data_IF_290552407841
#
_entry.id   IF_290552407841
#
_cell.length_a   1.000
_cell.length_b   1.000
_cell.length_c   1.000
_cell.angle_alpha   90.00
_cell.angle_beta   90.00
_cell.angle_gamma   90.00
#
_symmetry.space_group_name_H-M   'P 1'
#
loop_
_entity.id
_entity.type
_entity.pdbx_description
1 polymer ?
#
# COMPACT_ATOMS: atom_id res chain seq x y z
N UNK A 1 -19.41 -7.73 6.31
CA UNK A 1 -19.01 -6.43 5.21
C UNK A 1 -18.15 -7.34 4.32
N UNK A 2 -18.37 -7.47 2.89
CA UNK A 2 -17.67 -8.11 2.12
C UNK A 2 -16.57 -7.27 1.42
N UNK A 3 -15.45 -7.39 1.21
CA UNK A 3 -14.79 -6.58 0.54
C UNK A 3 -14.81 -5.90 -1.22
N UNK A 4 -15.91 -7.33 -1.58
CA UNK A 4 -16.56 -6.75 -3.10
C UNK A 4 -17.11 -6.25 -2.70
N UNK A 5 -18.36 -6.10 -1.73
CA UNK A 5 -19.62 -4.94 -1.56
C UNK A 5 -19.33 -3.37 -1.75
N UNK A 6 -18.14 -3.15 -1.12
CA UNK A 6 -17.60 -1.89 -0.57
C UNK A 6 -16.66 -1.47 -1.57
N UNK A 7 -16.09 -1.87 -2.36
CA UNK A 7 -14.98 -1.83 -2.97
C UNK A 7 -14.61 -2.51 -4.17
N UNK A 8 -13.45 -1.98 -5.26
CA UNK A 8 -13.20 -2.35 -6.21
C UNK A 8 -11.60 -2.70 -6.26
N UNK A 9 -11.24 -4.04 -7.06
CA UNK A 9 -9.62 -3.95 -7.11
C UNK A 9 -9.90 -3.76 -8.29
N UNK A 10 -8.51 -3.19 -8.71
CA UNK A 10 -7.62 -2.54 -9.71
C UNK A 10 -6.14 -3.34 -10.03
N UNK A 11 -5.68 -3.98 -11.31
CA UNK A 11 -4.67 -4.51 -11.83
C UNK A 11 -3.82 -3.34 -11.87
N UNK A 12 -2.47 -3.71 -11.08
CA UNK A 12 -1.57 -2.65 -11.79
C UNK A 12 -0.99 -2.86 -12.64
N UNK A 13 -0.38 -1.64 -13.53
CA UNK A 13 0.34 -1.41 -15.16
C UNK A 13 1.27 -2.39 -14.76
N UNK A 14 0.98 -2.98 -16.42
CA UNK A 14 1.80 -3.94 -16.55
C UNK A 14 3.30 -3.11 -17.83
N UNK A 15 4.40 -3.23 -17.55
CA UNK A 15 5.45 -2.69 -18.24
C UNK A 15 6.78 -3.90 -18.27
N UNK A 16 7.50 -3.02 -19.07
CA UNK A 16 8.80 -3.42 -19.75
C UNK A 16 10.15 -2.82 -19.38
N UNK A 17 11.22 -3.39 -19.64
CA UNK A 17 12.53 -2.24 -19.24
C UNK A 17 12.84 -1.48 -20.16
N UNK A 18 11.87 -1.62 -21.78
CA UNK A 18 11.95 -0.57 -22.82
C UNK A 18 10.83 1.23 -22.20
N UNK A 19 9.91 0.62 -21.56
CA UNK A 19 9.22 1.68 -20.95
C UNK A 19 9.95 2.27 -19.70
N UNK A 20 10.92 1.83 -19.34
CA UNK A 20 11.72 2.66 -17.84
C UNK A 20 12.52 3.52 -18.69
N UNK A 21 12.44 5.34 -17.93
CA UNK A 21 13.22 6.13 -18.06
C UNK A 21 13.27 6.72 -17.50
N UNK A 22 14.33 7.74 -17.20
CA UNK A 22 14.80 8.51 -16.04
C UNK A 22 13.77 9.38 -15.60
N UNK A 23 13.33 10.24 -16.96
CA UNK A 23 11.83 11.26 -16.67
C UNK A 23 11.08 10.55 -17.16
N UNK A 24 9.96 9.69 -16.86
CA UNK A 24 8.65 9.23 -17.25
C UNK A 24 7.68 10.65 -17.00
N UNK A 25 6.12 10.13 -17.39
CA UNK A 25 5.24 10.48 -17.07
C UNK A 25 4.61 10.11 -16.01
N UNK A 26 4.78 8.76 -15.59
CA UNK A 26 4.47 8.26 -14.21
C UNK A 26 5.53 7.03 -13.47
N UNK A 27 5.01 7.77 -12.53
CA UNK A 27 5.43 6.79 -11.35
C UNK A 27 5.20 5.28 -10.77
N UNK A 28 5.77 4.63 -10.93
CA UNK A 28 5.13 3.17 -10.66
C UNK A 28 5.52 2.56 -9.43
N UNK A 29 4.67 2.23 -8.53
CA UNK A 29 5.12 1.87 -6.92
C UNK A 29 5.82 -0.09 -7.51
N UNK A 30 6.11 -0.43 -6.85
CA UNK A 30 6.38 -2.08 -6.86
C UNK A 30 6.40 -2.36 -5.02
N UNK A 31 6.25 -3.79 -4.77
CA UNK A 31 6.34 -4.71 -3.71
C UNK A 31 6.97 -4.46 -2.68
N UNK A 32 8.29 -3.05 -3.28
CA UNK A 32 9.44 -2.89 -2.60
C UNK A 32 9.18 -1.63 -1.64
N UNK A 33 7.91 -0.97 -2.23
CA UNK A 33 7.79 0.89 -1.54
C UNK A 33 6.45 0.72 -0.64
N UNK A 34 5.75 -0.93 -0.42
CA UNK A 34 4.79 -1.60 0.33
C UNK A 34 5.40 -1.66 1.46
N UNK A 35 5.62 -0.81 2.55
CA UNK A 35 5.37 -0.92 4.12
C UNK A 35 4.20 -1.37 4.71
N UNK A 36 4.30 -2.56 5.01
CA UNK A 36 3.29 -2.75 5.63
C UNK A 36 2.45 -2.22 6.92
N UNK A 37 1.09 -1.95 6.81
CA UNK A 37 0.23 -1.47 8.01
C UNK A 37 1.05 0.35 7.81
N UNK A 38 1.50 1.07 6.75
CA UNK A 38 2.00 2.41 6.69
C UNK A 38 2.03 2.92 5.38
N UNK A 39 2.21 4.30 4.99
CA UNK A 39 2.05 5.10 3.75
C UNK A 39 3.31 4.08 3.15
N UNK A 40 3.07 4.39 1.68
CA UNK A 40 4.04 4.17 0.87
C UNK A 40 5.60 4.68 0.88
N UNK A 41 6.46 3.77 0.87
CA UNK A 41 7.67 4.11 0.42
C UNK A 41 8.01 5.28 -0.43
N UNK A 42 8.03 6.51 -0.75
CA UNK A 42 8.49 7.28 -2.05
C UNK A 42 10.14 7.71 -1.86
N UNK A 43 10.80 7.40 -1.40
CA UNK A 43 12.02 7.66 -0.89
C UNK A 43 12.78 6.50 -2.04
N UNK A 44 12.54 5.38 -1.79
CA UNK A 44 13.58 3.91 -2.64
C UNK A 44 12.56 3.64 -3.55
N UNK A 45 13.77 2.97 -4.74
CA UNK A 45 13.03 2.28 -5.80
C UNK A 45 11.71 2.11 -6.58
N UNK A 46 11.34 3.87 -6.68
CA UNK A 46 10.62 4.20 -7.84
C UNK A 46 11.06 3.99 -9.02
N UNK A 47 10.16 3.20 -9.93
CA UNK A 47 10.24 3.07 -11.31
C UNK A 47 9.35 4.22 -11.76
N UNK A 48 10.22 5.37 -12.95
CA UNK A 48 9.76 6.16 -13.84
C UNK A 48 9.87 5.43 -15.05
N UNK A 49 8.37 5.36 -15.94
CA UNK A 49 7.96 5.23 -16.95
C UNK A 49 7.47 5.79 -17.99
N UNK A 50 7.75 5.87 -19.34
CA UNK A 50 7.17 6.59 -20.12
C UNK A 50 5.53 5.88 -20.57
N UNK A 51 4.60 5.56 -20.19
CA UNK A 51 3.38 4.58 -20.94
C UNK A 51 1.97 5.31 -20.09
N UNK A 52 0.90 5.26 -20.94
CA UNK A 52 -0.15 5.49 -20.43
C UNK A 52 -1.00 4.97 -19.15
N UNK A 53 -1.40 5.32 -18.50
CA UNK A 53 -2.53 4.74 -17.52
C UNK A 53 -3.92 5.47 -17.93
N UNK A 54 -4.90 4.26 -17.16
CA UNK A 54 -6.00 4.87 -17.51
C UNK A 54 -6.25 5.92 -16.24
N UNK A 55 -7.57 6.24 -15.66
CA UNK A 55 -7.94 7.43 -14.80
C UNK A 55 -8.29 6.12 -13.81
N UNK A 56 -8.46 5.25 -13.85
CA UNK A 56 -8.59 4.07 -12.35
C UNK A 56 -7.16 3.37 -11.82
N UNK A 57 -6.39 3.30 -13.05
CA UNK A 57 -5.08 3.02 -12.60
C UNK A 57 -3.96 4.09 -11.70
N UNK A 58 -4.70 5.14 -11.86
CA UNK A 58 -3.92 6.41 -11.17
C UNK A 58 -4.17 5.82 -9.76
N UNK A 59 -3.40 6.20 -8.65
CA UNK A 59 -3.71 6.04 -7.22
C UNK A 59 -4.56 7.50 -6.93
N UNK A 60 -5.26 7.01 -6.19
CA UNK A 60 -5.97 8.12 -5.21
C UNK A 60 -6.16 8.29 -3.97
N UNK A 61 -6.15 8.98 -3.45
CA UNK A 61 -6.07 9.42 -1.67
C UNK A 61 -6.73 8.43 -0.81
N UNK A 62 -6.07 7.71 -0.41
CA UNK A 62 -6.55 6.37 0.19
C UNK A 62 -7.15 4.96 -0.50
N UNK A 63 -6.70 4.86 -1.42
CA UNK A 63 -6.28 3.46 -2.00
C UNK A 63 -5.28 2.90 -1.24
N UNK A 64 -5.63 1.43 -1.00
CA UNK A 64 -4.95 0.57 -0.51
C UNK A 64 -3.97 -0.19 -1.66
N UNK A 65 -2.77 -0.27 -1.48
CA UNK A 65 -1.70 -1.31 -2.79
C UNK A 65 -1.15 -2.67 -1.67
N UNK A 66 -1.59 -3.60 -2.30
CA UNK A 66 -1.27 -5.01 -1.99
C UNK A 66 -0.82 -5.54 -2.77
N UNK A 67 0.36 -6.14 -2.03
CA UNK A 67 1.84 -6.83 -3.15
C UNK A 67 0.74 -8.03 -3.53
N UNK A 68 0.49 -8.45 -4.77
CA UNK A 68 -0.36 -9.36 -5.15
C UNK A 68 0.87 -10.90 -5.28
N UNK A 69 1.74 -10.51 -5.89
CA UNK A 69 2.80 -11.84 -6.35
C UNK A 69 4.16 -11.30 -5.48
N UNK A 70 5.06 -12.14 -5.51
CA UNK A 70 6.41 -12.14 -4.82
C UNK A 70 7.02 -13.44 -4.54
N UNK A 71 8.43 -13.45 -5.05
CA UNK A 71 8.97 -14.45 -5.01
C UNK A 71 8.93 -15.22 -3.58
N UNK A 72 8.90 -14.32 -2.35
CA UNK A 72 8.99 -14.71 -1.14
C UNK A 72 7.27 -14.55 -0.69
N UNK A 73 6.50 -16.04 -0.20
CA UNK A 73 5.16 -16.01 -0.05
C UNK A 73 5.23 -14.81 1.14
N UNK A 74 6.10 -14.39 2.21
CA UNK A 74 5.53 -13.68 3.40
C UNK A 74 5.35 -12.74 3.14
N UNK A 75 5.55 -11.93 1.39
CA UNK A 75 5.52 -10.48 1.39
C UNK A 75 4.35 -10.21 -0.04
N UNK A 76 3.67 -11.44 -0.08
CA UNK A 76 2.43 -11.33 -0.54
C UNK A 76 0.97 -10.86 0.09
N UNK A 77 0.45 -10.30 0.42
CA UNK A 77 -0.79 -9.77 0.97
C UNK A 77 -0.05 -8.80 1.71
N UNK A 78 1.21 -8.01 1.87
CA UNK A 78 1.28 -6.78 2.26
C UNK A 78 0.98 -5.78 1.91
N UNK A 79 0.20 -4.90 2.68
CA UNK A 79 -0.45 -3.68 2.28
C UNK A 79 -0.13 -2.57 2.79
N UNK A 80 0.25 -1.53 1.50
CA UNK A 80 0.22 0.11 2.43
C UNK A 80 -0.86 1.12 2.38
N UNK A 81 -1.29 2.38 2.04
CA UNK A 81 -2.25 2.94 1.72
C UNK A 81 -2.00 3.83 0.84
N UNK A 82 -2.22 5.00 0.08
CA UNK A 82 -1.48 5.78 -0.43
C UNK A 82 -1.97 7.36 -0.06
N UNK A 83 -1.44 8.13 0.27
CA UNK A 83 -1.98 9.07 1.40
C UNK A 83 -2.20 10.55 0.49
N UNK A 84 -1.55 10.39 -0.96
CA UNK A 84 -2.15 11.40 -2.20
C UNK A 84 -0.81 12.65 -2.17
N UNK A 85 0.20 12.43 -1.80
CA UNK A 85 0.96 13.22 -1.35
C UNK A 85 2.02 13.25 -2.67
N UNK A 86 1.59 12.51 -3.71
CA UNK A 86 2.65 12.81 -4.67
C UNK A 86 2.22 13.39 -5.97
N UNK A 87 2.84 14.82 -5.91
CA UNK A 87 2.58 15.54 -7.17
C UNK A 87 2.50 15.26 -8.71
N UNK A 88 3.27 13.67 -8.75
CA UNK A 88 2.93 13.11 -10.26
C UNK A 88 2.06 12.05 -10.27
N UNK A 89 1.52 11.99 -11.38
CA UNK A 89 0.82 10.90 -12.24
C UNK A 89 1.09 9.54 -11.32
N UNK A 90 0.48 8.80 -10.82
CA UNK A 90 1.19 7.32 -9.67
C UNK A 90 0.53 6.25 -10.11
N UNK A 91 1.28 5.36 -10.10
CA UNK A 91 0.32 3.93 -10.29
C UNK A 91 1.42 2.66 -9.65
N UNK A 92 1.08 1.29 -9.37
CA UNK A 92 1.54 0.36 -8.86
C UNK A 92 2.15 -0.49 -10.18
N UNK A 93 3.09 -1.32 -10.33
CA UNK A 93 3.54 -2.44 -11.18
C UNK A 93 2.00 -3.36 -10.97
N UNK A 94 2.50 -4.48 -11.81
CA UNK A 94 1.37 -5.53 -11.73
C UNK A 94 2.18 -6.51 -11.30
N UNK A 95 2.81 -7.11 -10.46
CA UNK A 95 2.84 -7.47 -9.09
C UNK A 95 2.04 -7.05 -7.94
N UNK A 96 1.24 -5.41 -8.03
CA UNK A 96 0.77 -4.84 -7.22
C UNK A 96 -0.71 -5.20 -7.71
N UNK A 97 -1.81 -4.53 -6.86
CA UNK A 97 -3.05 -4.18 -6.87
C UNK A 97 -3.40 -3.35 -6.12
N UNK A 98 -4.56 -2.57 -6.72
CA UNK A 98 -4.74 -1.45 -5.73
C UNK A 98 -6.58 -1.97 -5.43
N UNK A 99 -6.57 -1.77 -4.32
CA UNK A 99 -8.01 -1.93 -3.90
C UNK A 99 -8.54 -0.37 -3.67
N UNK A 100 -9.46 0.00 -4.14
CA UNK A 100 -10.43 1.39 -3.49
C UNK A 100 -11.69 1.06 -2.90
N UNK A 101 -11.83 1.71 -2.04
CA UNK A 101 -13.08 1.59 -0.68
C UNK A 101 -13.35 2.99 -1.01
N UNK A 102 -15.01 3.30 -0.60
CA UNK A 102 -15.05 4.78 -0.05
C UNK A 102 -15.37 4.57 1.27
N UNK A 103 -15.33 3.27 2.24
CA UNK A 103 -15.57 3.06 3.44
C UNK A 103 -14.27 3.32 4.14
N UNK A 104 -13.71 4.36 5.09
CA UNK A 104 -13.44 4.75 5.87
C UNK A 104 -12.35 3.64 6.48
N UNK A 105 -13.00 2.46 6.82
CA UNK A 105 -12.64 1.46 8.22
C UNK A 105 -11.60 0.57 7.35
N UNK A 106 -11.76 0.43 5.82
CA UNK A 106 -11.15 -0.74 5.33
C UNK A 106 -9.90 -0.40 5.10
N UNK A 107 -9.24 0.76 5.42
CA UNK A 107 -7.50 0.91 5.65
C UNK A 107 -6.87 0.09 6.22
N UNK A 108 -7.58 -0.08 7.89
CA UNK A 108 -7.21 -0.57 8.97
C UNK A 108 -7.47 -2.41 9.12
N UNK A 109 -8.74 -2.60 8.16
CA UNK A 109 -9.06 -4.06 8.10
C UNK A 109 -8.09 -4.96 7.11
N UNK A 110 -6.92 -4.73 6.41
CA UNK A 110 -5.87 -4.94 5.49
C UNK A 110 -5.15 -4.67 6.88
N UNK A 111 -4.72 -4.54 7.59
CA UNK A 111 -3.79 -4.91 9.00
C UNK A 111 -4.17 -5.98 9.68
N UNK A 112 -5.34 -6.50 9.80
CA UNK A 112 -5.78 -7.44 10.95
C UNK A 112 -5.16 -8.80 10.82
N UNK A 113 -4.88 -9.74 11.68
CA UNK A 113 -4.57 -10.73 12.12
C UNK A 113 -5.81 -11.86 10.85
N UNK A 114 -6.97 -11.11 10.96
CA UNK A 114 -7.93 -12.39 10.03
C UNK A 114 -7.57 -12.12 8.33
N UNK A 115 -7.18 -10.62 8.23
CA UNK A 115 -6.68 -10.54 6.71
C UNK A 115 -5.64 -11.44 6.47
N UNK A 116 -4.25 -11.35 7.68
CA UNK A 116 -3.18 -12.22 6.73
C UNK A 116 -3.56 -13.54 7.43
N UNK A 117 -3.98 -13.77 7.91
CA UNK A 117 -4.65 -15.21 8.09
C UNK A 117 -5.30 -16.01 6.39
N UNK A 118 -6.52 -15.16 6.14
CA UNK A 118 -7.12 -15.37 4.83
C UNK A 118 -6.13 -15.73 3.87
N UNK A 119 -5.13 -14.13 3.73
CA UNK A 119 -4.09 -14.79 2.44
C UNK A 119 -2.87 -15.92 3.05
N UNK A 120 -2.72 -15.96 4.30
CA UNK A 120 -1.61 -17.28 3.90
C UNK A 120 -2.52 -18.46 3.71
N UNK A 121 -3.94 -19.22 4.10
CA UNK A 121 -4.84 -19.93 3.46
C UNK A 121 -5.11 -19.73 2.00
N UNK A 122 -5.36 -18.89 1.21
CA UNK A 122 -5.42 -18.74 -0.06
C UNK A 122 -3.76 -18.94 -0.62
N UNK A 123 -2.78 -18.71 -0.49
CA UNK A 123 -1.74 -19.18 -0.69
C UNK A 123 -0.84 -20.73 -0.70
N UNK A 124 -1.98 -21.47 0.16
CA UNK A 124 -1.39 -23.12 0.35
C UNK A 124 -1.90 -23.61 -0.37
N UNK A 125 -3.24 -23.58 -0.98
CA UNK A 125 -3.47 -24.16 -2.68
C UNK A 125 -2.71 -24.06 -3.75
N UNK A 126 -1.52 -23.21 -3.71
CA UNK A 126 -1.23 -23.27 -4.74
C UNK A 126 0.32 -24.18 -5.42
N UNK A 127 -0.01 -24.62 -6.26
CA UNK A 127 1.35 -25.89 -6.87
C UNK A 127 2.35 -24.88 -7.42
N UNK A 128 2.77 -24.06 -7.12
CA UNK A 128 3.76 -23.13 -7.91
C UNK A 128 4.91 -22.37 -7.16
N UNK A 129 5.94 -22.44 -7.54
CA UNK A 129 7.38 -21.87 -7.14
C UNK A 129 7.05 -20.17 -6.79
N UNK A 130 6.20 -19.72 -7.14
CA UNK A 130 5.31 -18.05 -6.85
C UNK A 130 4.41 -18.11 -5.75
N UNK A 131 3.97 -17.41 -5.06
CA UNK A 131 2.51 -17.30 -4.32
C UNK A 131 2.41 -15.70 -5.21
N UNK A 132 1.01 -16.02 -5.75
CA UNK A 132 0.02 -15.19 -6.40
C UNK A 132 -1.37 -15.57 -5.85
N UNK A 133 -1.91 -14.16 -5.70
CA UNK A 133 -3.01 -13.73 -5.46
C UNK A 133 -3.75 -13.21 -6.63
N UNK A 134 -4.86 -13.64 -6.93
CA UNK A 134 -6.14 -12.67 -7.63
C UNK A 134 -7.05 -11.48 -7.23
N UNK A 135 -7.09 -10.74 -8.18
CA UNK A 135 -8.41 -9.72 -7.36
C UNK A 135 -9.81 -10.48 -6.95
N UNK A 136 -10.22 -11.38 -7.13
CA UNK A 136 -11.45 -11.88 -6.68
C UNK A 136 -10.60 -12.71 -4.88
N UNK A 137 -9.35 -13.33 -4.70
CA UNK A 137 -9.19 -13.35 -3.62
C UNK A 137 -9.30 -12.23 -2.75
N UNK A 138 -9.06 -11.15 -3.44
CA UNK A 138 -9.28 -9.79 -2.19
C UNK A 138 -10.77 -9.54 -1.94
N UNK A 139 -11.24 -9.52 -3.35
CA UNK A 139 -13.09 -9.12 -2.84
C UNK A 139 -13.69 -10.30 -2.39
N UNK A 140 -13.35 -11.69 -1.80
CA UNK A 140 -14.32 -12.29 -1.46
C UNK A 140 -14.05 -12.03 0.64
N UNK A 141 -12.99 -11.46 0.81
CA UNK A 141 -12.90 -11.70 2.00
C UNK A 141 -13.79 -10.53 2.78
N UNK A 142 -14.05 -11.44 3.77
CA UNK A 142 -15.63 -11.20 4.52
C UNK A 142 -14.90 -10.80 6.05
N UNK A 143 -15.51 -9.56 6.91
CA UNK A 143 -15.08 -8.90 8.10
C UNK A 143 -16.33 -8.75 8.44
N UNK A 144 -16.44 -9.11 10.02
CA UNK A 144 -17.66 -8.46 11.02
C UNK A 144 -16.90 -7.33 11.51
N UNK A 145 -18.04 -6.54 10.80
CA UNK A 145 -17.59 -5.07 11.21
C UNK A 145 -18.58 -4.18 12.38
N UNK A 146 -18.69 -4.12 13.36
CA UNK A 146 -19.66 -3.65 14.05
C UNK A 146 -21.11 -2.79 13.59
N UNK A 147 -21.76 -1.97 13.93
CA UNK A 147 -22.69 -1.23 13.38
C UNK A 147 -22.38 0.12 12.94
N UNK A 148 -22.91 1.26 12.19
CA UNK A 148 -22.25 2.19 12.00
C UNK A 148 -21.73 3.22 13.19
N UNK A 149 -22.52 3.56 14.04
CA UNK A 149 -22.11 4.25 14.98
C UNK A 149 -20.78 4.07 15.32
N UNK A 150 -20.78 2.72 15.74
CA UNK A 150 -19.45 1.72 16.56
C UNK A 150 -18.18 2.27 15.66
N UNK A 151 -18.34 1.70 13.92
CA UNK A 151 -17.34 2.01 13.62
C UNK A 151 -16.89 3.14 13.24
N UNK A 152 -17.73 4.71 12.93
CA UNK A 152 -17.46 5.69 12.68
C UNK A 152 -16.61 5.98 14.04
N UNK A 153 -16.91 5.50 14.91
CA UNK A 153 -15.97 5.90 16.53
C UNK A 153 -14.94 5.37 16.54
N UNK A 154 -14.76 4.05 16.02
CA UNK A 154 -13.30 3.33 15.66
C UNK A 154 -12.56 3.64 14.71
N UNK A 155 -12.81 4.06 13.53
CA UNK A 155 -12.80 4.85 12.40
C UNK A 155 -12.20 6.25 12.87
N UNK A 156 -12.34 7.04 13.53
CA UNK A 156 -11.42 8.74 14.46
C UNK A 156 -11.30 7.95 15.46
N UNK A 157 -10.90 7.22 16.25
CA UNK A 157 -9.95 6.78 17.19
C UNK A 157 -8.72 6.23 16.28
N UNK A 158 -8.85 5.75 15.62
CA UNK A 158 -7.72 4.93 14.50
C UNK A 158 -6.85 5.88 13.62
N UNK A 159 -7.98 6.64 13.09
CA UNK A 159 -7.81 7.92 12.42
C UNK A 159 -6.15 8.78 13.29
N UNK A 160 -6.84 8.88 14.20
CA UNK A 160 -6.29 9.47 15.26
C UNK A 160 -4.72 9.45 16.10
N UNK A 161 -5.06 7.79 15.96
CA UNK A 161 -3.70 6.90 16.30
C UNK A 161 -2.54 7.25 14.90
N UNK A 162 -3.00 6.74 14.03
CA UNK A 162 -1.92 7.14 13.06
C UNK A 162 -1.59 8.52 12.84
N UNK A 163 -2.94 9.43 13.12
CA UNK A 163 -1.73 11.08 12.77
C UNK A 163 -0.82 10.88 13.90
N UNK A 164 -0.56 10.51 15.43
CA UNK A 164 -0.17 10.89 16.11
C UNK A 164 1.31 9.55 16.06
N UNK A 165 1.34 8.43 15.24
CA UNK A 165 2.56 7.90 14.80
C UNK A 165 3.08 8.71 13.59
N UNK A 166 2.48 9.29 12.93
CA UNK A 166 3.12 9.88 11.52
C UNK A 166 4.10 10.90 12.19
N UNK A 167 3.16 11.99 13.03
CA UNK A 167 3.80 13.38 14.00
C UNK A 167 5.20 12.92 14.69
N UNK A 168 5.16 11.62 15.52
CA UNK A 168 6.02 10.97 15.59
C UNK A 168 7.17 10.65 15.20
N UNK A 169 7.29 9.73 13.88
CA UNK A 169 8.04 9.44 13.23
C UNK A 169 8.76 10.26 12.34
N UNK A 170 8.03 11.73 12.15
CA UNK A 170 8.55 12.96 11.47
C UNK A 170 9.80 13.17 12.33
N UNK A 171 9.41 13.50 13.74
CA UNK A 171 10.16 14.18 14.83
C UNK A 171 11.20 13.48 14.84
N UNK A 172 11.02 12.20 14.99
CA UNK A 172 12.33 11.19 15.14
C UNK A 172 13.17 11.40 13.89
N UNK A 173 12.90 11.51 12.62
CA UNK A 173 13.51 11.89 11.76
C UNK A 173 13.93 13.26 11.62
N UNK A 174 13.92 14.51 11.98
CA UNK A 174 14.09 15.59 12.15
C UNK A 174 15.07 15.61 12.92
N UNK A 175 15.06 14.83 14.70
CA UNK A 175 16.14 14.69 15.29
C UNK A 175 16.99 13.96 14.72
N UNK A 176 17.23 12.86 14.15
CA UNK A 176 17.90 11.98 13.67
C UNK A 176 18.75 12.67 12.55
N UNK A 177 18.50 13.49 11.31
CA UNK A 177 19.05 14.60 10.65
C UNK A 177 20.02 15.77 11.90
N UNK A 178 19.41 16.46 12.93
CA UNK A 178 20.05 17.46 13.81
C UNK A 178 21.04 16.64 14.32
N UNK A 179 20.70 16.01 14.92
CA UNK A 179 21.75 14.67 15.33
C UNK A 179 23.34 14.51 14.26
N UNK A 180 23.30 14.46 12.99
CA UNK A 180 23.96 14.37 11.93
C UNK A 180 24.56 15.26 11.59
N UNK A 181 23.36 16.56 11.53
CA UNK A 181 24.44 18.29 11.39
C UNK A 181 25.00 18.42 12.19
N UNK A 182 25.00 18.15 13.69
CA UNK A 182 25.89 18.51 15.04
C UNK A 182 27.42 17.75 14.53
N UNK A 183 27.07 16.31 14.53
CA UNK A 183 28.67 15.88 14.56
C UNK A 183 29.23 15.57 13.61
N UNK A 184 28.67 16.31 12.29
CA UNK A 184 29.31 17.28 10.77
C UNK A 184 30.19 17.86 11.55
N UNK A 185 29.44 18.68 12.07
CA UNK A 185 29.90 20.49 12.82
C UNK A 185 31.09 19.95 14.08
N UNK A 186 30.95 19.17 14.54
CA UNK A 186 32.23 18.86 16.02
C UNK A 186 33.42 17.98 15.92
N UNK A 187 32.71 17.27 14.56
CA UNK A 187 34.02 16.23 14.37
C UNK A 187 34.76 16.30 12.87
N UNK A 188 34.92 17.81 12.30
CA UNK A 188 35.49 18.57 11.45
C UNK A 188 36.95 18.19 11.52
#
# INVERSE_FOLDING_TARGET
MQLGDVGSYIRGLTYNSNDVVEQGNVLVMRSNNIINGSSLDYNNNIVSVNKQISAEQQLQNGDIIICMANGSSSLVGKSSFYDGKCLYPITVGAFCGIYRSKEPIVKWLFQTNRYHKYIWNSLQGGNGAIANLNGEDILRISFHVPDSSTTERCTKLLSSLDSLIESNVSLCSKFSQQKEYLLQQMFI
#
